data_IF_313789115858
#
_entry.id   IF_313789115858
#
_cell.length_a   1.000
_cell.length_b   1.000
_cell.length_c   1.000
_cell.angle_alpha   90.00
_cell.angle_beta   90.00
_cell.angle_gamma   90.00
#
_symmetry.space_group_name_H-M   'P 1'
#
loop_
_entity.id
_entity.type
_entity.pdbx_description
1 polymer ?
#
# COMPACT_ATOMS: atom_id res chain seq x y z
N UNK A 1 7.46 3.42 16.32
CA UNK A 1 8.23 3.04 15.55
C UNK A 1 8.65 4.52 15.61
N UNK A 2 10.09 4.71 15.55
CA UNK A 2 10.87 6.07 15.23
C UNK A 2 11.46 6.28 14.04
N UNK A 3 10.54 7.58 13.38
CA UNK A 3 10.91 7.64 12.16
C UNK A 3 12.65 8.46 12.16
N UNK A 4 12.77 8.42 10.86
CA UNK A 4 14.27 9.74 11.02
C UNK A 4 13.89 10.67 11.40
N UNK A 5 14.73 11.75 12.32
CA UNK A 5 14.58 13.10 12.49
C UNK A 5 13.93 13.97 11.52
N UNK A 6 12.42 14.46 11.81
CA UNK A 6 11.77 14.72 10.77
C UNK A 6 12.82 16.38 9.80
N UNK A 7 12.53 16.59 8.74
CA UNK A 7 13.62 17.69 8.07
C UNK A 7 12.50 19.16 9.28
N UNK A 8 13.21 19.99 9.35
CA UNK A 8 12.86 20.98 9.97
C UNK A 8 11.54 21.67 9.55
N UNK A 9 11.12 21.49 8.54
CA UNK A 9 10.03 22.10 7.47
C UNK A 9 9.77 20.76 6.78
N UNK A 10 8.39 20.39 6.66
CA UNK A 10 7.50 19.42 5.61
C UNK A 10 7.77 19.97 4.69
N UNK A 11 8.35 19.02 3.81
CA UNK A 11 8.16 18.92 2.05
C UNK A 11 7.00 18.99 1.62
N UNK A 12 7.34 19.81 0.62
CA UNK A 12 6.40 20.53 0.06
C UNK A 12 6.87 20.02 -1.46
N UNK A 13 5.57 20.65 -2.89
CA UNK A 13 6.55 20.52 -4.06
C UNK A 13 7.64 20.78 -4.73
N UNK A 14 7.94 22.25 -4.19
CA UNK A 14 9.28 23.04 -3.78
C UNK A 14 10.22 22.75 -3.53
N UNK A 15 10.33 21.75 -2.28
CA UNK A 15 11.32 21.30 -1.36
C UNK A 15 11.78 19.96 -1.21
N UNK A 16 11.00 19.33 -1.59
CA UNK A 16 10.82 17.62 -1.42
C UNK A 16 12.15 17.21 -2.09
N UNK A 17 12.48 17.37 -3.21
CA UNK A 17 13.64 17.02 -4.23
C UNK A 17 14.93 17.72 -3.96
N UNK A 18 14.85 18.73 -3.27
CA UNK A 18 15.79 19.75 -2.94
C UNK A 18 16.57 18.75 -1.34
N UNK A 19 15.42 18.86 -0.46
CA UNK A 19 15.51 18.00 0.62
C UNK A 19 16.32 16.69 0.39
N UNK A 20 15.93 15.82 -0.35
CA UNK A 20 16.43 14.19 -0.92
C UNK A 20 17.94 14.43 -1.34
N UNK A 21 18.13 15.77 -2.07
CA UNK A 21 19.24 16.14 -2.66
C UNK A 21 20.46 16.21 -1.48
N UNK A 22 19.75 17.19 -0.34
CA UNK A 22 20.78 17.44 1.02
C UNK A 22 21.28 16.29 1.23
N UNK A 23 20.01 15.16 1.34
CA UNK A 23 20.41 14.15 2.21
C UNK A 23 21.45 13.19 1.27
N UNK A 24 21.33 12.94 0.02
CA UNK A 24 22.23 12.51 -0.75
C UNK A 24 23.68 12.79 -0.85
N UNK A 25 23.37 14.48 -0.87
CA UNK A 25 24.99 15.40 -0.58
C UNK A 25 25.70 14.25 0.46
N UNK A 26 25.32 14.69 1.69
CA UNK A 26 25.58 14.10 3.06
C UNK A 26 25.76 12.76 3.00
N UNK A 27 25.40 11.95 1.75
CA UNK A 27 25.90 10.41 2.01
C UNK A 27 27.21 10.07 0.76
N UNK A 28 27.65 11.40 0.17
CA UNK A 28 28.61 11.69 -0.40
C UNK A 28 28.71 11.42 -1.93
N UNK A 29 26.77 11.87 -2.29
CA UNK A 29 26.74 12.21 -3.65
C UNK A 29 26.11 13.71 -3.66
N UNK A 30 27.27 13.96 -4.25
CA UNK A 30 26.72 15.90 -4.41
C UNK A 30 25.82 16.12 -5.92
N UNK A 31 26.15 15.22 -6.40
CA UNK A 31 24.98 15.76 -7.43
C UNK A 31 23.90 14.46 -8.26
N UNK A 32 23.56 14.21 -7.39
CA UNK A 32 21.97 12.75 -7.63
C UNK A 32 21.60 12.98 -9.10
N UNK A 33 21.32 11.78 -9.53
CA UNK A 33 20.32 11.93 -10.45
C UNK A 33 19.08 12.05 -10.16
N UNK A 34 17.91 12.98 -11.19
CA UNK A 34 16.21 12.59 -10.42
C UNK A 34 16.02 11.14 -9.87
N UNK A 35 16.53 10.04 -10.34
CA UNK A 35 15.93 9.00 -10.15
C UNK A 35 16.23 9.01 -8.48
N UNK A 36 17.54 9.02 -7.87
CA UNK A 36 17.94 8.92 -6.69
C UNK A 36 17.53 9.76 -5.94
N UNK A 37 17.11 11.36 -6.40
CA UNK A 37 16.49 12.11 -5.55
C UNK A 37 15.22 11.51 -5.04
N UNK A 38 14.30 11.03 -5.79
CA UNK A 38 12.79 10.09 -5.76
C UNK A 38 12.93 9.56 -4.77
N UNK A 39 14.21 8.61 -5.20
CA UNK A 39 14.36 7.39 -4.15
C UNK A 39 14.60 7.85 -2.66
N UNK A 40 14.79 9.17 -2.16
CA UNK A 40 14.99 9.39 -0.75
C UNK A 40 13.33 10.57 -0.21
N UNK A 41 13.08 10.78 -1.35
CA UNK A 41 11.43 11.42 -0.85
C UNK A 41 10.81 10.53 -0.03
N UNK A 42 10.46 11.71 0.61
CA UNK A 42 9.37 10.75 2.05
C UNK A 42 8.11 11.47 1.72
N UNK A 43 6.84 10.90 2.69
CA UNK A 43 5.43 11.32 2.66
C UNK A 43 5.35 12.71 3.98
N UNK A 44 4.79 13.60 3.22
CA UNK A 44 4.84 14.75 3.92
C UNK A 44 3.44 14.74 4.88
N UNK A 45 2.63 13.84 5.14
CA UNK A 45 1.64 14.24 6.27
C UNK A 45 1.17 13.02 6.66
N UNK A 46 -0.45 12.47 6.92
CA UNK A 46 -0.56 11.25 8.07
C UNK A 46 0.12 10.60 8.64
N UNK A 47 0.04 9.92 9.06
CA UNK A 47 0.59 8.29 9.68
C UNK A 47 1.81 7.75 9.15
N UNK A 48 2.18 8.11 7.87
CA UNK A 48 3.73 7.89 7.30
C UNK A 48 4.67 9.11 7.10
N UNK A 49 4.38 10.22 8.09
CA UNK A 49 4.86 11.29 7.86
C UNK A 49 6.31 11.20 7.80
N UNK A 50 7.43 11.80 7.30
CA UNK A 50 8.65 11.49 6.83
C UNK A 50 9.01 9.91 6.67
N UNK A 51 8.04 9.18 6.20
CA UNK A 51 8.49 7.53 6.15
C UNK A 51 9.09 8.42 4.09
N UNK A 52 10.36 7.43 4.08
CA UNK A 52 10.34 7.55 2.79
C UNK A 52 10.06 6.37 1.60
N UNK A 53 9.57 6.96 0.20
CA UNK A 53 9.34 5.97 -0.51
C UNK A 53 9.29 4.59 -0.09
N UNK A 54 10.59 3.82 -0.22
CA UNK A 54 11.05 2.71 -0.51
C UNK A 54 10.46 2.04 0.95
N UNK A 55 9.97 2.59 2.31
CA UNK A 55 9.53 2.16 2.90
C UNK A 55 8.19 2.06 2.95
N UNK A 56 7.52 2.25 2.08
CA UNK A 56 6.02 2.09 1.88
C UNK A 56 6.22 0.83 0.84
N UNK A 57 6.95 0.92 0.10
CA UNK A 57 7.77 -0.71 -0.82
C UNK A 57 7.64 -1.72 0.50
N UNK A 58 8.16 -1.96 1.40
CA UNK A 58 8.47 -2.69 2.25
C UNK A 58 7.61 -2.87 3.26
N UNK A 59 6.85 -2.32 3.83
CA UNK A 59 5.73 -1.75 4.43
C UNK A 59 4.36 -1.78 4.49
N UNK A 60 3.91 -1.49 3.41
CA UNK A 60 2.56 -0.96 3.24
C UNK A 60 2.33 -0.86 1.16
N UNK A 61 2.74 -1.97 0.82
CA UNK A 61 3.14 -1.67 -1.00
C UNK A 61 1.57 -1.69 -1.16
N UNK A 62 0.38 -2.57 -0.61
CA UNK A 62 -0.71 -2.10 -0.92
C UNK A 62 -1.31 -0.66 -1.05
N UNK A 63 -1.34 -0.02 -0.21
CA UNK A 63 -1.10 1.60 0.36
C UNK A 63 -0.40 2.29 -1.14
N UNK A 64 0.07 1.67 -1.13
CA UNK A 64 1.61 2.67 -2.31
C UNK A 64 0.79 2.20 -3.81
N UNK A 65 0.49 0.95 -3.66
CA UNK A 65 -0.46 0.60 -5.19
C UNK A 65 -1.60 1.57 -5.42
N UNK A 66 -2.49 1.54 -4.56
CA UNK A 66 -3.93 2.28 -4.40
C UNK A 66 -3.26 3.70 -4.68
N UNK A 67 -3.07 4.06 -4.12
CA UNK A 67 -2.22 5.99 -4.08
C UNK A 67 -1.95 6.02 -5.83
N UNK A 68 -1.38 4.59 -6.42
CA UNK A 68 -0.77 5.13 -7.97
C UNK A 68 -2.13 5.10 -8.43
N UNK A 69 -2.16 3.85 -8.50
CA UNK A 69 -3.98 3.82 -9.64
C UNK A 69 -5.15 4.56 -9.29
N UNK A 70 -5.46 4.98 -8.51
CA UNK A 70 -6.48 6.06 -7.82
C UNK A 70 -5.86 7.12 -9.06
N UNK A 71 -4.31 7.64 -8.04
CA UNK A 71 -4.37 9.09 -8.93
C UNK A 71 -4.50 9.09 -10.70
N UNK A 72 -3.33 7.98 -11.13
CA UNK A 72 -3.79 7.29 -12.69
C UNK A 72 -4.84 7.37 -13.41
N UNK A 73 -5.87 6.85 -12.66
CA UNK A 73 -7.78 7.18 -13.07
C UNK A 73 -7.96 8.59 -12.66
N UNK A 74 -7.22 9.41 -11.74
CA UNK A 74 -7.94 11.04 -11.67
C UNK A 74 -7.69 11.56 -12.43
N UNK A 75 -5.87 11.38 -12.66
CA UNK A 75 -5.90 12.23 -14.20
C UNK A 75 -6.28 12.10 -15.17
N UNK A 76 -6.69 10.93 -15.50
CA UNK A 76 -7.70 9.98 -16.96
C UNK A 76 -9.13 10.74 -17.18
N UNK A 77 -9.68 11.15 -15.68
CA UNK A 77 -10.79 11.79 -15.91
C UNK A 77 -10.71 13.25 -15.47
N UNK A 78 -9.97 13.94 -16.61
CA UNK A 78 -9.23 15.46 -16.22
C UNK A 78 -11.08 16.24 -16.37
N UNK A 79 -12.57 15.86 -16.03
CA UNK A 79 -13.39 16.61 -15.66
C UNK A 79 -13.76 17.32 -14.33
N UNK A 80 -12.99 16.65 -13.13
CA UNK A 80 -13.00 17.39 -12.08
C UNK A 80 -11.76 18.46 -11.74
N UNK A 81 -12.67 19.08 -11.92
CA UNK A 81 -11.28 20.79 -11.67
C UNK A 81 -11.69 20.56 -9.96
N UNK A 82 -11.34 19.90 -8.99
CA UNK A 82 -11.31 19.87 -7.86
C UNK A 82 -9.79 19.86 -7.88
N UNK A 83 -9.18 20.87 -6.79
CA UNK A 83 -7.37 20.97 -6.51
C UNK A 83 -6.74 19.29 -5.58
N UNK A 84 -6.22 18.66 -6.36
CA UNK A 84 -6.14 17.22 -6.25
C UNK A 84 -5.12 17.13 -4.56
N UNK A 85 -5.56 16.86 -3.74
CA UNK A 85 -5.01 17.27 -2.29
C UNK A 85 -4.06 15.87 -2.73
N UNK A 86 -2.72 16.55 -2.65
CA UNK A 86 -0.87 16.57 -2.54
C UNK A 86 -0.85 15.60 -3.51
N UNK A 87 -1.21 16.24 -4.40
CA UNK A 87 -1.00 16.10 -6.05
C UNK A 87 0.41 15.56 -6.67
N UNK A 88 1.14 16.57 -5.93
CA UNK A 88 2.86 16.61 -6.17
C UNK A 88 3.10 15.04 -5.49
N UNK A 89 2.75 14.81 -5.14
CA UNK A 89 3.55 13.59 -3.53
C UNK A 89 2.76 12.03 -4.85
N UNK A 90 1.41 12.09 -5.26
CA UNK A 90 1.23 11.57 -5.79
C UNK A 90 1.69 10.98 -7.56
N UNK A 91 2.18 12.48 -8.07
CA UNK A 91 3.11 12.71 -9.21
C UNK A 91 4.50 11.98 -9.10
N UNK A 92 5.52 12.29 -7.63
CA UNK A 92 6.70 11.79 -7.58
C UNK A 92 6.57 9.95 -6.83
N UNK A 93 5.15 9.51 -5.85
CA UNK A 93 5.00 8.26 -6.19
C UNK A 93 4.96 7.54 -7.21
N UNK A 94 4.59 7.60 -8.25
CA UNK A 94 3.85 7.98 -9.81
C UNK A 94 5.70 7.25 -10.52
N UNK A 95 6.42 8.65 -10.61
CA UNK A 95 7.61 8.68 -10.90
C UNK A 95 8.38 7.74 -10.21
N UNK A 96 8.33 7.75 -8.90
CA UNK A 96 9.42 6.82 -8.46
C UNK A 96 9.14 5.37 -8.86
N UNK A 97 7.76 5.19 -9.01
CA UNK A 97 7.44 3.67 -9.00
C UNK A 97 8.03 3.52 -10.65
N UNK A 98 7.81 3.87 -11.73
CA UNK A 98 8.14 3.86 -13.11
C UNK A 98 9.54 3.93 -12.89
N UNK A 99 9.74 4.88 -12.09
CA UNK A 99 11.72 4.91 -12.64
C UNK A 99 12.27 3.48 -11.64
N UNK A 100 11.84 3.06 -10.85
CA UNK A 100 12.22 1.89 -10.47
C UNK A 100 11.66 0.43 -10.50
N UNK A 101 11.72 -0.38 -12.38
CA UNK A 101 11.23 -1.27 -11.99
C UNK A 101 10.96 -2.33 -11.53
N UNK A 102 11.75 -2.54 -10.61
CA UNK A 102 11.53 -3.94 -9.65
C UNK A 102 10.13 -3.55 -8.65
N UNK A 103 10.15 -2.36 -8.62
CA UNK A 103 9.33 -1.49 -7.57
C UNK A 103 7.81 -1.61 -8.43
N UNK A 104 7.75 -1.55 -9.74
CA UNK A 104 6.42 -1.44 -10.27
C UNK A 104 6.59 -3.14 -10.62
N UNK A 105 7.28 -4.20 -10.55
CA UNK A 105 6.76 -5.49 -10.97
C UNK A 105 6.43 -6.49 -9.62
N UNK A 106 6.73 -5.57 -8.26
CA UNK A 106 6.35 -6.00 -7.07
C UNK A 106 4.95 -5.38 -6.85
N UNK A 107 4.71 -4.36 -7.44
CA UNK A 107 3.28 -3.50 -7.01
C UNK A 107 2.35 -4.55 -8.03
N UNK A 108 2.67 -4.59 -9.26
CA UNK A 108 1.81 -5.94 -10.00
C UNK A 108 1.87 -7.31 -9.66
N UNK A 109 2.78 -7.63 -8.89
CA UNK A 109 3.04 -8.93 -8.18
C UNK A 109 2.08 -9.09 -7.18
N UNK A 110 2.33 -8.13 -6.09
CA UNK A 110 1.41 -8.00 -5.22
C UNK A 110 -0.21 -7.94 -5.52
N UNK A 111 -0.45 -7.03 -6.13
CA UNK A 111 -2.22 -7.17 -6.54
C UNK A 111 -2.34 -9.04 -7.14
N UNK A 112 -1.61 -9.17 -8.06
CA UNK A 112 -1.64 -11.00 -8.54
C UNK A 112 -1.64 -11.64 -7.12
N UNK A 113 -0.76 -11.30 -6.04
CA UNK A 113 -1.08 -12.59 -5.20
C UNK A 113 -2.05 -12.48 -4.31
N UNK A 114 -3.26 -11.04 -4.36
CA UNK A 114 -4.26 -10.51 -3.33
C UNK A 114 -5.30 -11.29 -3.68
N UNK A 115 -5.40 -11.68 -5.71
CA UNK A 115 -6.25 -11.98 -6.35
C UNK A 115 -6.50 -13.20 -6.82
N UNK A 116 -5.19 -13.95 -7.16
CA UNK A 116 -4.80 -14.81 -7.48
C UNK A 116 -4.04 -15.96 -6.69
N UNK A 117 -3.60 -16.82 -6.21
CA UNK A 117 -2.26 -17.77 -5.69
C UNK A 117 -2.25 -17.85 -4.24
N UNK A 118 -3.91 -17.65 -3.58
CA UNK A 118 -3.88 -18.08 -1.83
C UNK A 118 -3.81 -19.69 -1.54
N UNK A 119 -2.91 -20.03 -1.50
CA UNK A 119 -2.44 -21.86 -1.11
C UNK A 119 -3.69 -22.27 -0.20
N UNK A 120 -5.17 -22.88 -0.46
CA UNK A 120 -5.95 -23.26 0.30
C UNK A 120 -7.44 -22.68 -0.33
N UNK A 121 -7.26 -21.67 -1.27
CA UNK A 121 -8.32 -20.83 -1.48
C UNK A 121 -8.07 -20.27 -2.95
N UNK A 122 -7.97 -21.10 -4.16
CA UNK A 122 -7.59 -20.82 -5.31
C UNK A 122 -8.43 -20.40 -5.98
N UNK A 123 -9.68 -20.97 -5.91
CA UNK A 123 -11.24 -20.96 -6.17
C UNK A 123 -12.08 -19.64 -5.42
N UNK A 124 -11.40 -19.02 -4.97
CA UNK A 124 -11.67 -18.23 -3.66
C UNK A 124 -11.77 -16.37 -4.28
N UNK A 125 -12.75 -15.87 -4.52
CA UNK A 125 -12.22 -14.12 -4.79
C UNK A 125 -12.02 -13.51 -3.13
N UNK A 126 -11.17 -12.80 -3.17
CA UNK A 126 -10.90 -11.47 -1.83
C UNK A 126 -12.02 -11.26 -1.39
N UNK A 127 -13.01 -11.31 -1.26
CA UNK A 127 -14.53 -11.01 -0.99
C UNK A 127 -15.26 -12.25 -0.18
N UNK A 128 -14.72 -13.40 -0.75
CA UNK A 128 -15.14 -14.55 0.14
C UNK A 128 -14.43 -15.24 0.97
N UNK A 129 -13.08 -14.58 0.82
CA UNK A 129 -12.37 -15.01 1.64
C UNK A 129 -12.21 -13.69 2.65
N UNK A 130 -12.19 -12.84 2.66
CA UNK A 130 -12.54 -11.36 3.91
C UNK A 130 -13.80 -11.89 4.54
N UNK A 131 -14.89 -12.23 3.91
CA UNK A 131 -16.26 -12.74 4.79
C UNK A 131 -15.65 -14.28 5.97
N UNK A 132 -15.36 -14.69 5.41
CA UNK A 132 -14.39 -16.30 5.94
C UNK A 132 -14.06 -15.97 7.29
N UNK A 133 -12.48 -14.65 7.34
CA UNK A 133 -11.98 -13.78 8.08
C UNK A 133 -12.96 -13.62 8.94
N UNK A 134 -14.03 -12.58 8.81
CA UNK A 134 -14.90 -12.14 9.58
C UNK A 134 -15.65 -13.35 10.57
N UNK A 135 -16.03 -14.36 9.97
CA UNK A 135 -16.62 -15.78 10.47
C UNK A 135 -15.61 -16.10 11.17
N UNK A 136 -14.09 -15.83 11.25
CA UNK A 136 -13.35 -16.56 12.57
C UNK A 136 -13.84 -16.02 13.72
N UNK A 137 -14.43 -14.30 13.99
CA UNK A 137 -14.16 -14.31 15.33
C UNK A 137 -15.64 -14.76 16.09
N UNK A 138 -16.70 -15.34 14.94
CA UNK A 138 -18.12 -16.10 15.70
C UNK A 138 -17.70 -17.24 15.64
N UNK A 139 -16.79 -18.17 14.66
CA UNK A 139 -16.20 -19.44 15.08
C UNK A 139 -15.31 -19.74 16.15
N UNK A 140 -14.71 -18.81 16.87
CA UNK A 140 -13.79 -18.87 18.03
C UNK A 140 -14.61 -19.05 19.14
N UNK A 141 -15.98 -18.82 19.16
CA UNK A 141 -16.98 -18.46 20.39
C UNK A 141 -17.76 -19.26 20.08
N UNK A 142 -18.02 -20.05 19.15
CA UNK A 142 -19.22 -21.22 19.06
C UNK A 142 -18.92 -22.15 17.40
N UNK A 143 -18.02 -22.97 17.58
CA UNK A 143 -17.60 -23.95 16.73
C UNK A 143 -18.95 -25.11 16.51
N UNK A 144 -20.14 -24.99 17.12
CA UNK A 144 -20.30 -26.31 17.32
C UNK A 144 -21.63 -26.77 15.71
N UNK A 145 -21.61 -25.21 15.08
CA UNK A 145 -22.96 -25.26 14.02
C UNK A 145 -22.38 -25.66 12.47
N UNK A 146 -21.05 -25.78 12.53
CA UNK A 146 -20.13 -25.71 11.07
C UNK A 146 -19.11 -27.12 10.14
N UNK A 147 -19.79 -27.64 9.55
CA UNK A 147 -19.32 -28.97 8.98
C UNK A 147 -17.43 -28.53 9.09
N UNK A 148 -16.60 -29.90 9.44
CA UNK A 148 -15.16 -30.35 9.45
C UNK A 148 -14.52 -29.43 8.49
N UNK A 149 -15.31 -29.38 7.12
CA UNK A 149 -14.57 -28.60 5.99
C UNK A 149 -14.68 -26.91 6.08
N UNK A 150 -15.48 -26.89 6.48
CA UNK A 150 -15.82 -25.27 6.81
C UNK A 150 -15.23 -24.36 7.90
N UNK A 151 -14.89 -25.15 9.09
CA UNK A 151 -14.00 -25.16 9.70
C UNK A 151 -12.49 -25.03 9.99
N UNK A 152 -12.34 -26.12 8.87
CA UNK A 152 -10.59 -26.11 8.28
C UNK A 152 -10.40 -24.91 7.77
N UNK A 153 -11.38 -24.66 6.96
CA UNK A 153 -11.53 -23.14 5.63
C UNK A 153 -11.15 -21.68 6.28
N UNK A 154 -12.31 -21.91 7.87
CA UNK A 154 -12.15 -20.69 8.38
C UNK A 154 -10.75 -20.52 9.01
N UNK A 155 -10.54 -21.84 9.66
CA UNK A 155 -9.36 -20.83 10.26
C UNK A 155 -8.24 -21.30 9.60
N UNK A 156 -8.18 -21.54 8.51
CA UNK A 156 -6.92 -21.10 7.56
C UNK A 156 -6.89 -19.23 6.91
N UNK A 157 -7.86 -19.12 7.24
CA UNK A 157 -8.72 -17.28 6.20
C UNK A 157 -7.72 -16.61 6.86
N UNK A 158 -7.66 -16.71 8.66
CA UNK A 158 -6.52 -15.46 9.15
C UNK A 158 -5.33 -15.22 8.45
N UNK A 159 -4.64 -16.78 8.27
CA UNK A 159 -3.29 -16.78 7.94
C UNK A 159 -3.60 -15.86 6.58
N UNK A 160 -3.90 -16.52 5.63
CA UNK A 160 -4.45 -16.26 4.40
C UNK A 160 -4.81 -14.35 3.97
N UNK A 161 -5.33 -14.00 5.08
CA UNK A 161 -5.59 -12.43 5.22
C UNK A 161 -4.42 -11.74 5.67
N UNK A 162 -3.30 -11.92 6.40
CA UNK A 162 -2.13 -11.72 6.87
C UNK A 162 -0.93 -11.62 5.79
N UNK A 163 -1.37 -12.78 4.98
CA UNK A 163 0.05 -13.08 4.25
C UNK A 163 -0.56 -12.30 2.89
N UNK A 164 -1.97 -11.10 2.44
CA UNK A 164 -2.41 -10.31 1.87
C UNK A 164 -1.94 -8.88 2.13
N UNK A 165 -1.94 -8.43 3.57
CA UNK A 165 -2.12 -7.38 3.47
C UNK A 165 -0.44 -6.95 3.75
N UNK A 166 0.56 -7.55 4.07
CA UNK A 166 1.76 -7.87 4.09
C UNK A 166 2.02 -6.28 5.37
N UNK A 167 1.03 -5.82 6.14
CA UNK A 167 0.99 -4.55 7.22
C UNK A 167 0.31 -5.77 8.57
N UNK A 168 0.82 -4.92 9.48
CA UNK A 168 0.20 -5.56 10.49
C UNK A 168 -1.02 -5.50 10.97
N UNK A 169 -1.81 -6.41 11.57
CA UNK A 169 -3.00 -7.21 11.95
C UNK A 169 -3.72 -5.77 12.59
N UNK A 170 -2.95 -4.43 13.26
CA UNK A 170 -3.65 -3.57 13.94
C UNK A 170 -3.82 -2.60 12.89
N UNK A 171 -3.94 -2.37 11.16
CA UNK A 171 -4.40 -1.53 10.95
C UNK A 171 -5.52 -2.04 10.03
N UNK A 172 -6.34 -3.50 10.06
CA UNK A 172 -6.76 -3.93 9.19
C UNK A 172 -8.29 -3.11 9.66
N UNK A 173 -8.29 -2.81 10.58
CA UNK A 173 -10.03 -1.64 11.03
C UNK A 173 -9.27 -0.67 10.40
N UNK A 174 -8.62 0.28 9.90
CA UNK A 174 -8.02 1.55 9.29
C UNK A 174 -8.84 1.82 8.09
N UNK A 175 -9.19 3.35 7.89
CA UNK A 175 -9.62 3.75 6.56
C UNK A 175 -8.95 3.09 5.11
N UNK A 176 -7.59 2.61 5.63
CA UNK A 176 -6.56 2.50 4.54
C UNK A 176 -6.79 0.78 4.23
N UNK A 177 -7.51 -0.02 4.69
CA UNK A 177 -8.04 -1.06 4.45
C UNK A 177 -9.37 -1.38 3.88
N UNK A 178 -10.10 0.33 4.56
CA UNK A 178 -11.36 -0.01 3.44
C UNK A 178 -11.12 0.52 2.24
N UNK A 179 -10.22 1.64 1.81
CA UNK A 179 -9.96 1.72 0.70
C UNK A 179 -9.44 0.85 -0.24
N UNK A 180 -7.99 -0.35 0.12
CA UNK A 180 -7.74 -1.54 -0.47
C UNK A 180 -8.68 -2.19 -0.80
N UNK A 181 -9.50 -2.59 0.34
CA UNK A 181 -10.88 -3.82 -0.14
C UNK A 181 -11.66 -3.18 -1.30
N UNK A 182 -11.72 -2.01 -1.20
CA UNK A 182 -12.63 -1.35 -2.43
C UNK A 182 -11.93 -1.48 -3.62
N UNK A 183 -10.79 -0.98 -3.97
CA UNK A 183 -9.80 -1.40 -4.83
C UNK A 183 -9.57 -2.58 -5.45
N UNK A 184 -9.38 -3.17 -4.24
CA UNK A 184 -9.28 -5.12 -4.63
C UNK A 184 -11.07 -5.41 -5.62
N UNK A 185 -11.85 -4.54 -4.91
CA UNK A 185 -13.40 -5.81 -5.62
C UNK A 185 -13.47 -4.73 -7.05
N UNK A 186 -13.20 -3.62 -7.17
CA UNK A 186 -13.17 -2.68 -8.15
C UNK A 186 -12.14 -3.81 -9.44
N UNK A 187 -11.26 -4.59 -9.12
CA UNK A 187 -10.12 -5.11 -9.95
C UNK A 187 -10.51 -6.33 -10.45
N UNK A 188 -11.11 -7.09 -9.44
CA UNK A 188 -12.05 -8.25 -9.22
C UNK A 188 -13.16 -8.45 -10.81
N UNK A 189 -13.41 -7.24 -11.17
CA UNK A 189 -15.01 -7.36 -11.68
C UNK A 189 -14.04 -7.09 -13.12
#
# INVERSE_FOLDING_TARGET
>A
MVFPTPPLQLPNQSTALAHAEKLLANEGIPAPTHQRRLGKTVVPFGQYLNAPFHWLVSNDVECMKYIIDKHRAEVKNEHKNAAMENQWVKDYLTEYAESFPQVSILLEANIDRCIQGQKGFKDHTFKEMWELYHQYSTFKNGPELLTDEQGETIQKAPTSVRRWLHTPLTHIISMQMKRFKKYINDKEQ
#
